data_IF_234306564371
#
_entry.id   IF_234306564371
#
_cell.length_a   1.000
_cell.length_b   1.000
_cell.length_c   1.000
_cell.angle_alpha   90.00
_cell.angle_beta   90.00
_cell.angle_gamma   90.00
#
_symmetry.space_group_name_H-M   'P 1'
#
loop_
_entity.id
_entity.type
_entity.pdbx_description
1 polymer ?
#
# COMPACT_ATOMS: atom_id res chain seq x y z
N UNK A 1 -62.03 -43.02 -1.00
CA UNK A 1 -60.61 -43.29 -1.80
C UNK A 1 -60.20 -41.56 -1.91
N UNK A 2 -59.10 -40.76 -0.83
CA UNK A 2 -58.34 -39.66 -0.83
C UNK A 2 -57.56 -39.21 -1.11
N UNK A 3 -57.02 -38.99 -2.32
CA UNK A 3 -55.98 -38.67 -2.58
C UNK A 3 -54.90 -37.58 -2.07
N UNK A 4 -54.16 -38.05 -1.60
CA UNK A 4 -52.69 -37.18 -0.88
C UNK A 4 -51.55 -36.88 -2.11
N UNK A 5 -51.92 -35.28 -1.87
CA UNK A 5 -51.36 -34.51 -2.65
C UNK A 5 -49.90 -34.02 -1.97
N UNK A 6 -48.75 -34.28 -2.84
CA UNK A 6 -47.31 -34.42 -2.66
C UNK A 6 -47.14 -32.65 -2.33
N UNK A 7 -47.03 -32.09 -1.08
CA UNK A 7 -46.40 -30.58 -1.26
C UNK A 7 -45.65 -30.62 -1.61
N UNK A 8 -44.68 -30.06 -2.62
CA UNK A 8 -43.40 -29.58 -2.90
C UNK A 8 -42.74 -28.31 -2.32
N UNK A 9 -42.24 -28.97 -1.34
CA UNK A 9 -40.99 -27.27 -0.15
C UNK A 9 -40.27 -27.31 -1.50
N UNK A 10 -40.29 -26.31 -1.70
CA UNK A 10 -39.03 -25.33 -2.65
C UNK A 10 -38.48 -24.69 -1.63
N UNK A 11 -37.25 -25.19 -0.68
CA UNK A 11 -36.13 -25.25 -0.64
C UNK A 11 -35.61 -23.64 -0.89
N UNK A 12 -35.49 -22.44 -0.68
CA UNK A 12 -34.61 -21.48 -1.28
C UNK A 12 -33.71 -21.36 -0.61
N UNK A 13 -32.46 -21.74 -1.27
CA UNK A 13 -30.74 -21.88 -0.63
C UNK A 13 -30.98 -20.58 -0.53
N UNK A 14 -30.60 -19.46 0.07
CA UNK A 14 -29.93 -18.17 0.48
C UNK A 14 -28.61 -18.19 0.27
N UNK A 15 -27.82 -18.56 -1.34
CA UNK A 15 -26.26 -18.48 -0.96
C UNK A 15 -26.21 -17.00 -0.44
N UNK A 16 -25.54 -16.82 0.75
CA UNK A 16 -24.98 -15.67 1.43
C UNK A 16 -23.77 -15.45 0.61
N UNK A 17 -23.37 -14.54 -0.65
CA UNK A 17 -22.08 -14.40 -0.80
C UNK A 17 -21.28 -13.46 -0.17
N UNK A 18 -20.43 -13.91 0.80
CA UNK A 18 -19.08 -13.53 1.32
C UNK A 18 -18.43 -12.84 0.57
N UNK A 19 -18.61 -11.44 0.35
CA UNK A 19 -17.90 -10.82 -0.45
C UNK A 19 -16.50 -10.43 0.42
N UNK A 20 -15.74 -11.02 0.02
CA UNK A 20 -14.28 -10.74 0.51
C UNK A 20 -13.61 -9.89 -0.20
N UNK A 21 -13.95 -9.03 0.86
CA UNK A 21 -13.42 -7.07 -0.01
C UNK A 21 -12.12 -7.40 0.53
N UNK A 22 -10.82 -7.41 -0.67
CA UNK A 22 -9.66 -7.51 -0.89
C UNK A 22 -9.21 -5.68 -0.56
N UNK A 23 -8.49 -5.62 0.70
CA UNK A 23 -7.79 -4.35 0.57
C UNK A 23 -7.59 -3.77 -0.66
N UNK A 24 -8.37 -3.11 -1.33
CA UNK A 24 -8.06 -2.42 -2.27
C UNK A 24 -6.74 -1.41 -2.13
N UNK A 25 -5.96 -1.22 -3.04
CA UNK A 25 -4.76 -0.68 -3.02
C UNK A 25 -5.12 0.98 -3.26
N UNK A 26 -4.48 1.87 -2.93
CA UNK A 26 -4.85 3.02 -3.06
C UNK A 26 -4.84 3.72 -4.89
N UNK A 27 -5.02 4.48 -5.43
CA UNK A 27 -5.50 4.49 -7.13
C UNK A 27 -4.31 5.10 -7.31
N UNK A 28 -3.34 5.94 -6.93
CA UNK A 28 -1.74 6.93 -7.50
C UNK A 28 -1.51 5.32 -7.10
N UNK A 29 -0.96 4.71 -6.18
CA UNK A 29 -0.38 3.52 -6.11
C UNK A 29 -0.70 2.07 -6.88
N UNK A 30 -1.58 2.20 -7.33
CA UNK A 30 -2.36 0.82 -8.12
C UNK A 30 -1.83 1.09 -9.65
N UNK A 31 -1.25 2.78 -10.15
CA UNK A 31 -0.97 2.79 -11.21
C UNK A 31 0.95 2.94 -11.25
N UNK A 32 1.58 2.88 -10.10
CA UNK A 32 3.07 3.21 -9.96
C UNK A 32 3.38 1.58 -10.34
N UNK A 33 4.60 1.52 -10.87
CA UNK A 33 5.42 0.16 -11.53
C UNK A 33 5.95 -0.67 -10.83
N UNK A 34 6.12 -1.84 -10.07
CA UNK A 34 7.24 -2.42 -9.28
C UNK A 34 8.00 -2.24 -10.36
N UNK A 35 9.22 -2.25 -9.28
CA UNK A 35 10.68 -2.67 -9.64
C UNK A 35 12.13 -1.93 -8.86
N UNK A 36 12.92 -1.60 -9.09
CA UNK A 36 13.66 -0.91 -8.94
C UNK A 36 13.91 0.55 -8.52
N UNK A 37 13.53 1.23 -7.65
CA UNK A 37 12.97 2.60 -7.61
C UNK A 37 14.27 3.34 -6.88
N UNK A 38 15.18 4.22 -7.25
CA UNK A 38 16.00 5.48 -6.40
C UNK A 38 15.16 6.90 -5.56
N UNK A 39 15.53 6.11 -4.64
CA UNK A 39 15.08 7.76 -3.78
C UNK A 39 16.26 8.59 -3.63
N UNK A 40 15.54 10.13 -3.87
CA UNK A 40 16.40 10.99 -3.45
C UNK A 40 15.88 11.85 -2.34
N UNK A 41 16.59 12.59 -1.28
CA UNK A 41 15.85 13.46 -0.37
C UNK A 41 15.84 12.75 0.76
N UNK A 42 16.34 11.19 1.20
CA UNK A 42 16.05 10.87 2.21
C UNK A 42 17.17 12.33 3.36
N UNK A 43 16.88 11.82 5.02
CA UNK A 43 17.83 12.65 6.02
C UNK A 43 18.74 12.01 6.05
N UNK A 44 19.06 11.09 5.58
CA UNK A 44 20.20 10.09 6.21
C UNK A 44 21.46 9.84 5.36
N UNK A 45 20.68 10.10 3.88
CA UNK A 45 21.60 10.22 2.87
C UNK A 45 21.73 10.88 1.77
N UNK A 46 23.03 11.21 1.81
CA UNK A 46 23.54 12.11 0.71
C UNK A 46 22.89 11.81 -0.98
N UNK A 47 23.27 10.80 -0.96
CA UNK A 47 23.13 10.05 -1.99
C UNK A 47 21.92 9.41 -2.86
N UNK A 48 21.60 9.70 -3.53
CA UNK A 48 20.23 8.67 -3.80
C UNK A 48 19.94 6.88 -3.66
N UNK A 49 19.28 6.75 -3.02
CA UNK A 49 19.77 5.38 -2.22
C UNK A 49 18.47 4.29 -3.41
N UNK A 50 19.36 3.00 -3.53
CA UNK A 50 17.89 2.15 -4.46
C UNK A 50 17.89 1.26 -3.64
N UNK A 51 15.92 0.87 -3.99
CA UNK A 51 15.66 -0.88 -3.37
C UNK A 51 14.48 -1.19 -4.85
N UNK A 52 14.76 -2.54 -3.97
CA UNK A 52 13.61 -2.98 -4.83
C UNK A 52 11.58 -3.22 -4.29
N UNK A 53 11.36 -2.50 -5.23
CA UNK A 53 9.69 -2.59 -4.42
C UNK A 53 8.96 -3.01 -5.32
N UNK A 54 8.38 -4.04 -4.86
CA UNK A 54 7.27 -4.88 -4.96
C UNK A 54 5.85 -4.49 -5.59
N UNK A 55 5.70 -4.50 -3.74
CA UNK A 55 4.62 -3.78 -3.72
C UNK A 55 4.60 -1.95 -3.75
N UNK A 56 4.43 -1.24 -4.68
CA UNK A 56 4.25 0.07 -4.19
C UNK A 56 4.03 0.70 -2.80
N UNK A 57 3.07 0.16 -2.20
CA UNK A 57 2.36 0.53 -0.67
C UNK A 57 3.75 1.03 0.08
N UNK A 58 4.57 -0.02 0.27
CA UNK A 58 5.90 0.34 1.00
C UNK A 58 6.11 1.88 1.04
N UNK A 59 5.97 2.66 -0.08
CA UNK A 59 6.54 3.77 -0.03
C UNK A 59 5.68 4.79 0.32
N UNK A 60 4.69 4.12 0.59
CA UNK A 60 3.53 5.23 2.06
C UNK A 60 3.91 4.83 3.08
N UNK A 61 4.54 3.91 3.87
CA UNK A 61 5.19 4.16 5.31
C UNK A 61 6.82 3.62 5.24
N UNK A 62 7.27 5.03 4.19
CA UNK A 62 9.22 4.51 4.20
C UNK A 62 9.68 4.61 5.79
N UNK A 63 9.47 5.52 5.97
CA UNK A 63 10.24 5.93 7.78
C UNK A 63 9.89 4.24 8.37
N UNK A 64 8.71 3.42 8.41
CA UNK A 64 8.17 2.22 8.72
C UNK A 64 8.82 1.82 8.17
N UNK A 65 9.14 1.22 6.69
CA UNK A 65 9.76 0.33 6.12
C UNK A 65 9.53 -1.19 6.58
N UNK A 66 9.02 -2.32 6.65
CA UNK A 66 9.08 -3.73 7.65
C UNK A 66 8.67 -3.47 8.84
N UNK A 67 7.49 -2.61 8.92
CA UNK A 67 6.79 -3.27 10.31
C UNK A 67 5.11 -3.09 9.76
N UNK A 68 4.50 -3.92 10.33
CA UNK A 68 3.34 -4.57 10.42
C UNK A 68 2.17 -2.85 10.39
N UNK A 69 2.21 -2.11 9.90
CA UNK A 69 1.36 -0.94 11.02
C UNK A 69 0.26 -1.06 9.82
N UNK A 70 -1.20 -0.52 10.83
CA UNK A 70 -2.53 -0.19 10.26
C UNK A 70 -2.56 1.54 9.25
N UNK A 71 -2.81 1.16 7.87
CA UNK A 71 -3.33 2.20 7.66
C UNK A 71 -4.92 2.74 7.50
N UNK A 72 -5.28 4.21 7.23
CA UNK A 72 -5.89 4.34 6.88
C UNK A 72 -5.87 5.14 6.11
N UNK A 73 -6.39 5.32 4.68
CA UNK A 73 -6.44 6.54 3.42
C UNK A 73 -6.94 7.62 3.65
N UNK A 74 -6.88 8.73 3.72
CA UNK A 74 -7.32 10.13 4.09
C UNK A 74 -8.12 10.85 2.81
N UNK A 75 -7.65 10.19 1.74
CA UNK A 75 -7.82 10.64 0.65
C UNK A 75 -7.17 10.12 -0.63
N UNK A 76 -8.43 9.24 -1.56
CA UNK A 76 -7.13 8.99 -2.87
C UNK A 76 -7.93 9.65 -4.29
N UNK A 77 -7.06 9.37 -4.88
CA UNK A 77 -7.39 9.52 -6.50
C UNK A 77 -6.68 9.50 -7.52
N UNK A 78 -6.44 8.90 -8.70
CA UNK A 78 -5.90 8.23 -9.73
C UNK A 78 -4.13 8.77 -9.60
N UNK A 79 -4.17 10.42 -9.17
CA UNK A 79 -2.50 11.02 -9.24
C UNK A 79 -2.29 11.40 -8.05
N UNK A 80 -2.84 11.15 -6.97
CA UNK A 80 -2.41 11.19 -4.84
C UNK A 80 -3.24 10.91 -4.44
N UNK A 81 -2.39 10.39 -3.12
CA UNK A 81 -3.33 9.12 -2.48
C UNK A 81 -2.50 10.11 -1.10
N UNK A 82 -3.40 9.97 0.08
CA UNK A 82 -3.06 10.36 1.19
C UNK A 82 -2.87 9.74 2.48
N UNK A 83 -2.22 8.51 3.13
CA UNK A 83 -2.38 7.65 3.82
C UNK A 83 -1.87 8.23 5.10
N UNK A 84 -2.72 7.80 6.30
CA UNK A 84 -2.34 7.91 7.83
C UNK A 84 -1.75 6.25 8.41
N UNK A 85 -0.89 6.36 9.02
CA UNK A 85 -0.81 5.19 9.89
C UNK A 85 -0.03 5.23 10.97
N UNK A 86 -0.30 3.74 11.53
CA UNK A 86 0.16 3.58 13.14
C UNK A 86 0.78 2.27 13.17
N UNK A 87 2.00 2.29 13.79
CA UNK A 87 3.04 1.13 14.15
C UNK A 87 2.91 0.55 15.99
N UNK A 88 2.98 -0.99 15.84
CA UNK A 88 2.77 -1.32 17.09
C UNK A 88 3.58 -1.05 17.73
N UNK A 89 4.73 -0.66 17.42
CA UNK A 89 6.13 0.01 18.19
C UNK A 89 5.81 1.30 18.51
N UNK A 90 4.97 2.11 18.30
CA UNK A 90 4.38 3.34 18.94
C UNK A 90 4.90 4.83 17.91
N UNK A 91 5.40 3.85 16.46
CA UNK A 91 5.13 5.09 15.52
C UNK A 91 3.97 5.19 14.91
N UNK A 92 4.04 6.15 14.09
CA UNK A 92 2.97 7.16 12.92
C UNK A 92 3.49 7.78 12.09
N UNK A 93 2.98 8.13 11.19
CA UNK A 93 3.52 8.85 10.43
C UNK A 93 1.99 9.28 8.97
N UNK A 94 2.14 10.39 8.55
CA UNK A 94 1.31 10.77 7.11
C UNK A 94 1.86 10.91 6.58
N UNK A 95 1.60 10.50 4.71
CA UNK A 95 2.53 10.87 3.52
C UNK A 95 1.36 11.20 2.59
N UNK A 96 2.00 11.87 2.12
CA UNK A 96 1.27 12.36 0.76
C UNK A 96 1.94 11.57 -0.50
N UNK A 97 1.63 11.24 -1.20
CA UNK A 97 1.99 10.32 -2.62
C UNK A 97 1.50 11.08 -3.42
N UNK A 98 2.11 11.97 -4.87
CA UNK A 98 1.76 12.12 -5.81
C UNK A 98 2.66 11.38 -6.51
N UNK A 99 1.82 10.98 -7.89
CA UNK A 99 2.03 10.04 -8.81
C UNK A 99 2.41 11.05 -10.05
N UNK A 100 3.66 11.49 -10.56
CA UNK A 100 3.75 12.46 -11.68
C UNK A 100 3.56 11.40 -13.61
N UNK A 101 4.24 10.47 -12.95
CA UNK A 101 4.12 8.71 -14.09
C UNK A 101 4.03 7.67 -13.46
N UNK A 102 3.63 6.30 -13.70
CA UNK A 102 3.76 5.26 -13.33
C UNK A 102 5.58 5.02 -13.05
N UNK A 103 6.16 6.01 -13.30
CA UNK A 103 7.83 6.15 -13.09
C UNK A 103 8.18 6.26 -12.24
N UNK A 104 7.35 7.70 -11.68
CA UNK A 104 8.28 8.95 -10.91
C UNK A 104 6.89 9.21 -10.08
N UNK A 105 7.31 9.35 -8.73
CA UNK A 105 6.45 9.78 -7.45
C UNK A 105 6.88 10.94 -6.71
N UNK A 106 6.49 11.91 -6.04
CA UNK A 106 6.94 12.56 -5.10
C UNK A 106 6.07 12.21 -3.72
N UNK A 107 6.99 11.96 -2.39
CA UNK A 107 6.29 11.82 -2.06
C UNK A 107 6.73 12.89 -0.44
N UNK A 108 5.72 13.02 0.20
CA UNK A 108 5.75 14.01 1.54
C UNK A 108 5.78 13.35 2.59
N UNK A 109 6.26 13.03 3.62
CA UNK A 109 6.13 12.50 5.17
C UNK A 109 6.13 13.02 5.80
N UNK A 110 5.82 12.69 7.06
CA UNK A 110 5.86 13.42 8.59
C UNK A 110 5.38 12.29 9.10
N UNK A 111 5.63 12.62 10.75
CA UNK A 111 5.47 11.96 12.01
C UNK A 111 5.81 11.60 12.95
N UNK A 112 5.93 10.47 13.42
CA UNK A 112 6.89 10.28 14.91
C UNK A 112 8.20 8.62 14.70
N UNK A 113 8.79 8.91 14.44
CA UNK A 113 9.44 7.44 15.15
C UNK A 113 10.75 7.28 15.86
N UNK A 114 11.03 6.77 16.75
CA UNK A 114 11.85 6.38 18.13
C UNK A 114 11.67 7.91 18.56
N UNK A 115 10.39 7.79 18.96
CA UNK A 115 9.52 9.20 19.73
C UNK A 115 10.59 10.76 19.23
N UNK A 116 11.00 10.42 18.09
CA UNK A 116 11.34 11.83 17.36
C UNK A 116 10.75 12.14 16.21
N UNK A 117 10.45 12.92 15.71
CA UNK A 117 9.62 13.94 15.05
C UNK A 117 10.83 13.63 13.54
N UNK A 118 10.20 13.50 12.17
CA UNK A 118 10.54 13.17 11.26
C UNK A 118 9.36 14.46 10.05
N UNK A 119 10.32 14.78 9.26
CA UNK A 119 9.07 15.47 7.76
C UNK A 119 10.37 15.85 6.85
N UNK A 120 10.15 15.14 5.97
CA UNK A 120 10.82 14.96 4.83
C UNK A 120 10.09 14.87 3.07
N UNK A 121 11.03 14.78 2.02
CA UNK A 121 10.07 15.11 1.21
C UNK A 121 11.01 13.81 0.00
N UNK A 122 10.50 12.92 -0.66
CA UNK A 122 11.44 12.10 -1.46
C UNK A 122 10.92 12.17 -2.90
N UNK A 123 11.74 12.58 -3.66
CA UNK A 123 11.43 12.20 -5.73
C UNK A 123 12.05 10.81 -5.47
N UNK A 124 11.05 9.83 -5.75
CA UNK A 124 10.95 8.40 -6.09
C UNK A 124 10.96 8.20 -7.82
N UNK A 125 12.34 7.65 -8.28
CA UNK A 125 11.98 7.45 -9.69
C UNK A 125 12.49 5.50 -10.02
N UNK A 126 11.29 5.40 -10.85
CA UNK A 126 11.75 3.79 -11.02
C UNK A 126 12.74 3.81 -12.41
N UNK A 127 14.02 3.13 -12.19
CA UNK A 127 15.39 2.90 -12.30
C UNK A 127 15.74 1.59 -12.96
N UNK A 128 14.30 0.36 -12.92
CA UNK A 128 14.96 -0.88 -13.88
C UNK A 128 14.02 -1.82 -12.99
N UNK A 129 14.21 -3.00 -13.48
CA UNK A 129 13.18 -4.72 -12.79
C UNK A 129 14.15 -5.10 -11.48
N UNK A 130 13.81 -5.69 -10.46
CA UNK A 130 14.45 -6.13 -9.22
C UNK A 130 15.43 -7.52 -10.25
N UNK A 131 16.40 -7.82 -9.58
CA UNK A 131 17.02 -9.00 -10.25
C UNK A 131 16.62 -9.99 -8.66
N UNK A 132 16.96 -11.33 -9.76
CA UNK A 132 16.27 -12.59 -8.81
C UNK A 132 16.60 -12.99 -7.22
N UNK A 133 17.82 -12.26 -7.08
CA UNK A 133 18.05 -12.36 -5.78
C UNK A 133 17.04 -11.24 -4.83
N UNK A 134 16.66 -9.95 -5.58
CA UNK A 134 15.74 -9.38 -4.93
C UNK A 134 14.08 -9.69 -4.71
N UNK A 135 14.20 -10.62 -5.74
CA UNK A 135 12.72 -10.88 -5.78
C UNK A 135 12.25 -12.15 -4.97
N UNK A 136 13.76 -13.02 -4.80
CA UNK A 136 13.28 -14.74 -3.79
C UNK A 136 13.37 -13.20 -2.13
N UNK A 137 13.90 -12.71 -2.07
CA UNK A 137 14.01 -12.00 -0.33
C UNK A 137 12.54 -11.59 0.44
N UNK A 138 10.95 -11.94 -0.40
CA UNK A 138 10.20 -11.99 -0.49
C UNK A 138 9.13 -13.30 -0.14
N UNK A 139 9.61 -14.03 0.46
CA UNK A 139 9.19 -15.73 0.82
C UNK A 139 9.34 -15.91 2.58
#
# INVERSE_FOLDING_TARGET
MKGLKPYLILAAGLTAILALGAAQRPAALAQANAGVWELSGLPDAKLPQRMCVADTSVLAQYEHRGQMCARLVISDTPTATVIHYTCPSGGFGRTKLTLLTPRSMRIETQGISDNLPFNYVIQARRVGECGPRQSAARH
#
